data_IF_658108306833
#
_entry.id   IF_658108306833
#
_cell.length_a   1.000
_cell.length_b   1.000
_cell.length_c   1.000
_cell.angle_alpha   90.00
_cell.angle_beta   90.00
_cell.angle_gamma   90.00
#
_symmetry.space_group_name_H-M   'P 1'
#
loop_
_entity.id
_entity.type
_entity.pdbx_description
1 polymer ?
#
# COMPACT_ATOMS: atom_id res chain seq x y z
N UNK A 1 -73.50 -12.80 1.36
CA UNK A 1 -72.21 -13.47 1.99
C UNK A 1 -71.54 -13.93 1.03
N UNK A 2 -70.35 -12.65 0.37
CA UNK A 2 -69.48 -13.09 -0.16
C UNK A 2 -68.45 -11.77 -0.07
N UNK A 3 -67.47 -12.39 1.03
CA UNK A 3 -66.14 -11.55 1.16
C UNK A 3 -65.64 -12.76 1.95
N UNK A 4 -64.36 -12.52 1.82
CA UNK A 4 -63.34 -12.94 2.03
C UNK A 4 -62.73 -15.01 2.48
N UNK A 5 -62.06 -14.95 1.20
CA UNK A 5 -61.09 -16.50 1.51
C UNK A 5 -59.79 -16.51 0.69
N UNK A 6 -59.87 -15.71 -0.37
CA UNK A 6 -58.66 -15.82 -1.54
C UNK A 6 -57.57 -15.03 -1.02
N UNK A 7 -57.16 -15.18 -0.17
CA UNK A 7 -56.12 -14.23 0.31
C UNK A 7 -55.14 -14.93 1.82
N UNK A 8 -55.13 -16.47 1.37
CA UNK A 8 -54.37 -16.97 2.80
C UNK A 8 -53.84 -18.64 1.86
N UNK A 9 -52.47 -18.69 1.77
CA UNK A 9 -51.96 -19.77 1.59
C UNK A 9 -50.94 -19.31 1.06
N UNK A 10 -49.67 -18.80 1.89
CA UNK A 10 -48.39 -19.13 1.69
C UNK A 10 -47.68 -19.05 3.31
N UNK A 11 -47.32 -19.95 3.34
CA UNK A 11 -47.09 -21.01 4.56
C UNK A 11 -47.72 -22.02 5.35
N UNK A 12 -47.81 -23.20 5.01
CA UNK A 12 -48.73 -24.47 5.31
C UNK A 12 -48.23 -25.15 6.49
N UNK A 13 -46.29 -24.64 6.88
CA UNK A 13 -46.27 -25.08 8.28
C UNK A 13 -44.82 -24.36 8.38
N UNK A 14 -44.68 -23.84 10.01
CA UNK A 14 -42.86 -22.73 9.92
C UNK A 14 -42.14 -23.49 9.94
N UNK A 15 -42.20 -24.75 9.07
CA UNK A 15 -40.69 -25.69 9.95
C UNK A 15 -40.02 -25.81 8.57
N UNK A 16 -41.08 -25.83 6.95
CA UNK A 16 -40.40 -25.62 5.90
C UNK A 16 -39.41 -24.18 5.63
N UNK A 17 -39.24 -23.04 6.69
CA UNK A 17 -38.25 -22.83 6.29
C UNK A 17 -37.44 -22.82 6.28
N UNK A 18 -36.52 -24.37 7.35
CA UNK A 18 -35.48 -24.88 7.31
C UNK A 18 -35.33 -25.78 5.96
N UNK A 19 -36.20 -25.86 5.25
CA UNK A 19 -35.99 -26.90 4.02
C UNK A 19 -35.48 -25.79 2.96
N UNK A 20 -36.04 -24.32 3.03
CA UNK A 20 -35.50 -23.86 1.51
C UNK A 20 -34.13 -23.23 2.36
N UNK A 21 -33.45 -23.01 3.76
CA UNK A 21 -32.33 -23.03 3.78
C UNK A 21 -31.35 -24.17 3.75
N UNK A 22 -31.72 -25.40 3.63
CA UNK A 22 -31.01 -26.48 3.12
C UNK A 22 -31.18 -26.63 1.57
N UNK A 23 -31.15 -26.23 1.12
CA UNK A 23 -31.36 -26.52 -0.34
C UNK A 23 -30.07 -26.17 -0.80
N UNK A 24 -29.14 -27.26 -1.50
CA UNK A 24 -27.79 -26.71 -1.97
C UNK A 24 -27.90 -26.08 -3.42
N UNK A 25 -28.91 -25.27 -3.99
CA UNK A 25 -29.04 -24.42 -4.70
C UNK A 25 -28.87 -22.75 -3.76
N UNK A 26 -29.32 -22.63 -2.58
CA UNK A 26 -29.65 -21.27 -1.32
C UNK A 26 -27.54 -21.45 -0.95
N UNK A 27 -27.39 -22.51 -0.53
CA UNK A 27 -25.85 -23.00 0.20
C UNK A 27 -25.28 -22.87 -0.53
N UNK A 28 -25.16 -23.12 -1.93
CA UNK A 28 -24.25 -22.72 -2.81
C UNK A 28 -24.14 -21.42 -3.45
N UNK A 29 -25.34 -20.68 -3.19
CA UNK A 29 -25.15 -19.30 -3.76
C UNK A 29 -24.56 -18.40 -2.75
N UNK A 30 -24.03 -18.73 -1.68
CA UNK A 30 -23.95 -17.73 -0.10
C UNK A 30 -22.45 -18.14 -0.12
N UNK A 31 -21.60 -19.37 -0.06
CA UNK A 31 -20.28 -19.73 -0.67
C UNK A 31 -19.81 -19.13 -1.84
N UNK A 32 -20.66 -19.07 -2.98
CA UNK A 32 -19.66 -18.47 -3.95
C UNK A 32 -19.92 -16.70 -3.69
N UNK A 33 -20.74 -16.30 -3.25
CA UNK A 33 -20.29 -14.37 -3.44
C UNK A 33 -19.73 -14.47 -1.82
N UNK A 34 -19.60 -15.34 -1.20
CA UNK A 34 -18.27 -14.60 -0.02
C UNK A 34 -16.65 -15.19 -0.91
N UNK A 35 -16.22 -16.32 -1.70
CA UNK A 35 -15.50 -16.29 -1.84
C UNK A 35 -14.91 -15.51 -3.41
N UNK A 36 -15.61 -14.83 -3.81
CA UNK A 36 -15.83 -13.87 -4.80
C UNK A 36 -15.35 -12.49 -4.49
N UNK A 37 -16.53 -11.96 -3.58
CA UNK A 37 -15.60 -11.11 -2.07
C UNK A 37 -14.42 -11.06 -1.64
N UNK A 38 -13.77 -12.56 -0.88
CA UNK A 38 -12.49 -12.32 -0.60
C UNK A 38 -11.60 -12.65 -1.88
N UNK A 39 -11.61 -12.98 -2.91
CA UNK A 39 -10.97 -12.99 -4.19
C UNK A 39 -11.00 -11.06 -4.58
N UNK A 40 -11.16 -10.36 -4.62
CA UNK A 40 -11.74 -9.24 -4.73
C UNK A 40 -10.73 -8.33 -3.72
N UNK A 41 -11.12 -8.85 -2.54
CA UNK A 41 -10.42 -7.94 -1.35
C UNK A 41 -9.17 -8.35 -1.82
N UNK A 42 -8.62 -9.53 -1.40
CA UNK A 42 -7.13 -10.21 -1.64
C UNK A 42 -6.34 -9.63 -2.86
N UNK A 43 -6.90 -8.99 -4.21
CA UNK A 43 -6.51 -8.62 -5.31
C UNK A 43 -6.40 -6.85 -4.75
N UNK A 44 -7.38 -6.05 -4.15
CA UNK A 44 -7.10 -4.99 -4.01
C UNK A 44 -6.46 -4.73 -2.91
N UNK A 45 -5.58 -5.36 -1.88
CA UNK A 45 -4.90 -5.17 -1.25
C UNK A 45 -3.32 -5.57 -1.70
N UNK A 46 -3.25 -6.90 -2.71
CA UNK A 46 -2.35 -6.51 -3.70
C UNK A 46 -1.77 -5.97 -4.54
N UNK A 47 -3.31 -5.04 -4.97
CA UNK A 47 -2.83 -3.78 -5.89
C UNK A 47 -2.11 -2.71 -4.88
N UNK A 48 -2.88 -2.62 -3.97
CA UNK A 48 -2.39 -1.30 -3.12
C UNK A 48 -0.75 -1.33 -3.09
N UNK A 49 -0.42 -2.95 -2.33
CA UNK A 49 1.26 -3.18 -2.14
C UNK A 49 2.22 -2.95 -3.13
N UNK A 50 1.14 -3.37 -4.28
CA UNK A 50 2.34 -3.17 -5.94
C UNK A 50 2.62 -1.30 -5.67
N UNK A 51 1.26 -0.90 -5.59
CA UNK A 51 1.79 0.49 -5.64
C UNK A 51 2.25 1.51 -4.74
N UNK A 52 2.12 0.90 -3.29
CA UNK A 52 3.08 1.00 -2.47
C UNK A 52 4.85 0.77 -2.94
N UNK A 53 5.33 -0.02 -3.29
CA UNK A 53 6.61 -0.67 -3.84
C UNK A 53 7.15 0.00 -5.19
N UNK A 54 6.23 0.60 -6.27
CA UNK A 54 6.60 0.99 -7.01
C UNK A 54 7.04 2.41 -6.89
N UNK A 55 5.78 3.08 -5.51
CA UNK A 55 5.74 4.83 -5.32
C UNK A 55 7.20 4.49 -4.74
N UNK A 56 7.52 3.41 -3.50
CA UNK A 56 9.22 3.43 -2.86
C UNK A 56 10.29 3.30 -3.97
N UNK A 57 10.66 2.66 -4.96
CA UNK A 57 11.11 3.33 -5.84
C UNK A 57 11.90 4.54 -6.52
N UNK A 58 9.74 5.06 -6.85
CA UNK A 58 10.30 6.17 -7.42
C UNK A 58 10.93 7.45 -6.34
N UNK A 59 10.39 7.11 -5.40
CA UNK A 59 10.61 8.11 -3.93
C UNK A 59 12.34 7.57 -3.85
N UNK A 60 12.79 7.04 -3.77
CA UNK A 60 13.89 6.27 -3.75
C UNK A 60 15.00 6.95 -4.89
N UNK A 61 14.71 6.67 -5.86
CA UNK A 61 14.98 7.54 -7.14
C UNK A 61 15.30 8.96 -7.48
N UNK A 62 14.33 9.56 -6.68
CA UNK A 62 14.51 11.02 -7.13
C UNK A 62 14.77 11.27 -6.04
N UNK A 63 15.30 10.72 -5.10
CA UNK A 63 16.28 10.93 -4.19
C UNK A 63 17.82 10.79 -4.07
N UNK A 64 18.11 10.25 -5.38
CA UNK A 64 19.85 9.76 -5.46
C UNK A 64 20.02 8.32 -5.20
N UNK A 65 19.21 8.21 -4.43
CA UNK A 65 19.73 6.93 -3.56
C UNK A 65 19.35 5.45 -4.61
N UNK A 66 19.35 4.36 -4.58
CA UNK A 66 19.77 3.49 -5.69
C UNK A 66 18.03 2.71 -4.51
N UNK A 67 16.98 2.79 -6.15
CA UNK A 67 15.87 2.68 -5.89
C UNK A 67 15.63 1.17 -5.90
N UNK A 68 16.31 0.43 -6.70
CA UNK A 68 16.27 -0.93 -6.77
C UNK A 68 16.46 -1.56 -5.38
N UNK A 69 17.46 -1.25 -4.93
CA UNK A 69 18.34 -2.02 -3.65
C UNK A 69 16.91 -2.01 -2.44
N UNK A 70 16.50 -0.08 -2.70
CA UNK A 70 15.48 -0.10 -1.18
C UNK A 70 13.94 -1.21 -1.67
N UNK A 71 13.97 -0.81 -3.26
CA UNK A 71 12.38 -1.74 -3.47
C UNK A 71 12.81 -3.13 -2.79
N UNK A 72 13.93 -3.70 -2.98
CA UNK A 72 14.48 -5.00 -2.90
C UNK A 72 13.83 -5.29 -1.59
N UNK A 73 14.93 -4.64 -0.50
CA UNK A 73 14.24 -4.05 0.59
C UNK A 73 12.79 -4.21 1.30
N UNK A 74 12.22 -3.43 0.44
CA UNK A 74 10.90 -3.70 1.05
C UNK A 74 10.24 -4.56 0.45
N UNK A 75 10.31 -5.58 -0.54
CA UNK A 75 9.50 -6.62 -0.90
C UNK A 75 9.82 -7.61 -0.13
N UNK A 76 11.02 -8.06 0.38
CA UNK A 76 11.98 -9.19 1.31
C UNK A 76 11.36 -8.46 2.35
N UNK A 77 11.08 -7.19 3.30
CA UNK A 77 10.88 -7.38 4.60
C UNK A 77 9.56 -7.09 4.58
N UNK A 78 9.18 -6.93 3.63
CA UNK A 78 7.69 -6.45 3.45
C UNK A 78 7.06 -5.40 4.51
N UNK A 79 5.93 -5.49 5.33
CA UNK A 79 5.61 -3.87 5.70
C UNK A 79 6.70 -3.48 6.88
N UNK A 80 7.77 -3.89 7.10
CA UNK A 80 8.87 -3.98 8.41
C UNK A 80 9.40 -2.69 6.85
N UNK A 81 9.71 -3.81 6.22
CA UNK A 81 10.99 -3.19 5.04
C UNK A 81 10.29 -1.22 4.75
N UNK A 82 9.07 -1.28 4.66
CA UNK A 82 8.81 -0.27 4.58
C UNK A 82 8.39 0.91 5.40
N UNK A 83 8.62 0.41 6.60
CA UNK A 83 8.86 1.10 7.63
C UNK A 83 10.58 1.49 8.37
N UNK A 84 11.39 0.97 8.10
CA UNK A 84 12.84 0.88 8.07
C UNK A 84 12.34 2.11 6.66
N UNK A 85 12.27 1.94 5.71
CA UNK A 85 12.35 2.89 4.64
C UNK A 85 11.76 4.16 4.74
N UNK A 86 10.63 4.68 6.01
CA UNK A 86 10.04 5.86 5.75
C UNK A 86 10.98 6.48 7.30
N UNK A 87 11.59 5.75 8.02
CA UNK A 87 12.57 6.06 8.91
C UNK A 87 13.56 6.51 8.62
N UNK A 88 14.74 5.82 7.55
CA UNK A 88 15.74 6.39 6.85
C UNK A 88 15.60 7.52 5.82
N UNK A 89 14.23 7.28 5.56
CA UNK A 89 13.39 8.77 4.12
C UNK A 89 13.82 10.06 5.11
N UNK A 90 14.39 10.60 6.59
CA UNK A 90 14.33 11.84 7.17
C UNK A 90 15.49 12.47 6.82
N UNK A 91 16.80 11.35 6.29
CA UNK A 91 17.91 12.27 5.96
C UNK A 91 17.74 13.02 4.56
N UNK A 92 17.94 14.50 4.34
CA UNK A 92 17.97 15.22 3.01
C UNK A 92 19.58 14.96 3.14
N UNK A 93 20.24 14.03 2.11
CA UNK A 93 21.42 14.24 1.47
C UNK A 93 21.46 15.63 1.06
N UNK A 94 21.53 16.48 1.58
CA UNK A 94 21.55 17.86 1.15
C UNK A 94 23.09 17.23 0.25
N UNK A 95 23.47 17.73 -1.33
CA UNK A 95 24.53 17.53 -1.94
C UNK A 95 25.85 18.01 -1.09
N UNK A 96 26.78 17.39 -0.95
CA UNK A 96 27.86 18.21 -0.48
C UNK A 96 29.07 17.99 -1.64
N UNK A 97 29.89 19.40 -1.59
CA UNK A 97 30.81 19.12 -2.53
C UNK A 97 32.26 19.46 -1.63
N UNK A 98 33.54 18.44 -1.98
CA UNK A 98 34.38 18.36 -1.46
C UNK A 98 35.27 19.77 -1.15
N UNK A 99 35.63 20.66 -0.88
CA UNK A 99 36.42 21.79 -0.66
C UNK A 99 37.81 21.38 -1.79
N UNK A 100 38.09 21.88 -3.04
CA UNK A 100 39.19 21.51 -3.77
C UNK A 100 40.83 21.65 -2.67
N UNK A 101 40.38 22.98 -1.76
CA UNK A 101 41.51 23.57 -1.05
C UNK A 101 41.79 22.93 0.31
N UNK A 102 40.62 22.57 1.07
CA UNK A 102 40.92 21.93 1.89
C UNK A 102 40.37 20.44 2.31
N UNK A 103 39.68 19.54 1.22
CA UNK A 103 39.10 18.30 1.47
C UNK A 103 38.16 18.25 2.36
N UNK A 104 37.45 19.38 2.62
CA UNK A 104 36.49 19.06 4.14
C UNK A 104 34.94 18.96 2.93
N UNK A 105 33.65 18.28 3.53
CA UNK A 105 32.44 18.26 2.56
C UNK A 105 31.95 19.31 3.24
N UNK A 106 31.32 20.09 2.32
CA UNK A 106 30.36 21.46 2.95
C UNK A 106 29.51 21.46 1.70
N UNK A 107 28.19 22.16 1.84
CA UNK A 107 26.92 22.46 1.58
C UNK A 107 27.38 22.91 0.21
N UNK A 108 26.33 22.09 -1.33
CA UNK A 108 27.01 23.12 -2.66
C UNK A 108 26.29 24.73 -2.80
N UNK A 109 25.47 25.00 -2.05
CA UNK A 109 25.00 26.11 -1.69
C UNK A 109 25.74 27.49 -1.20
N UNK A 110 26.96 26.72 -0.18
CA UNK A 110 28.05 27.99 0.75
C UNK A 110 28.86 28.46 -0.10
N UNK A 111 29.25 29.82 -0.44
CA UNK A 111 29.65 30.56 -1.09
C UNK A 111 31.36 30.56 -0.89
N UNK A 112 31.20 30.51 0.48
CA UNK A 112 32.77 30.15 0.66
C UNK A 112 32.93 29.29 2.08
N UNK A 113 33.87 28.72 1.99
CA UNK A 113 34.37 27.85 2.68
C UNK A 113 35.00 27.89 3.93
N UNK A 114 33.93 27.94 5.63
CA UNK A 114 33.83 28.05 6.85
C UNK A 114 35.16 27.73 7.29
N UNK A 115 36.25 26.64 6.66
CA UNK A 115 37.18 26.22 7.14
C UNK A 115 38.30 26.79 6.77
N UNK A 116 38.72 27.00 5.40
CA UNK A 116 39.68 27.84 4.93
C UNK A 116 39.35 29.10 4.26
N UNK A 117 38.06 29.79 4.22
CA UNK A 117 37.96 31.00 3.50
C UNK A 117 38.23 31.20 2.12
N UNK A 118 38.06 29.76 1.49
CA UNK A 118 38.49 30.02 -0.14
C UNK A 118 36.59 30.39 -0.18
N UNK A 119 36.25 30.77 -1.72
CA UNK A 119 35.36 31.71 -2.30
C UNK A 119 35.56 30.61 -3.26
N UNK A 120 34.10 29.93 -3.40
CA UNK A 120 33.98 29.37 -4.74
C UNK A 120 33.30 30.51 -5.87
N UNK A 121 34.61 30.76 -6.85
CA UNK A 121 33.96 31.30 -7.72
C UNK A 121 32.49 30.80 -8.63
N UNK A 122 31.46 31.20 -8.78
CA UNK A 122 30.54 30.90 -9.47
C UNK A 122 30.59 30.67 -11.07
#
# INVERSE_FOLDING_TARGET
MTVLSTIASAADNPWDMWNTTTNPQTAGAFMGVAIVTCLIFALAWFIIWILVAIWVYKDANKRGKNGVLWLIIVILLGLIGLIIYLVVRGEKTEPSRHCPNCGRGIPEDARSCPYCNKKFEE
#
